data_IF_982954218788
#
_entry.id   IF_982954218788
#
_cell.length_a   1.000
_cell.length_b   1.000
_cell.length_c   1.000
_cell.angle_alpha   90.00
_cell.angle_beta   90.00
_cell.angle_gamma   90.00
#
_symmetry.space_group_name_H-M   'P 1'
#
loop_
_entity.id
_entity.type
_entity.pdbx_description
1 polymer ?
#
# COMPACT_ATOMS: atom_id res chain seq x y z
N UNK A 1 -5.60 22.51 12.84
CA UNK A 1 -4.31 21.55 14.06
C UNK A 1 -3.02 21.57 13.53
N UNK A 2 -2.69 21.79 14.28
CA UNK A 2 -0.32 21.50 14.17
C UNK A 2 -0.25 20.35 13.29
N UNK A 3 1.22 20.83 12.92
CA UNK A 3 1.74 19.68 12.14
C UNK A 3 2.33 18.53 13.00
N UNK A 4 1.88 17.50 12.23
CA UNK A 4 2.43 16.20 13.61
C UNK A 4 3.29 15.35 12.78
N UNK A 5 4.64 15.28 14.17
CA UNK A 5 6.13 14.40 13.49
C UNK A 5 5.92 13.34 14.66
N UNK A 6 6.47 12.43 13.62
CA UNK A 6 6.95 10.95 14.60
C UNK A 6 7.95 10.60 14.14
N UNK A 7 8.42 9.96 14.93
CA UNK A 7 10.16 9.25 15.34
C UNK A 7 9.98 7.84 15.23
N UNK A 8 10.85 7.39 13.86
CA UNK A 8 11.24 5.90 14.28
C UNK A 8 13.11 5.84 14.93
N UNK A 9 13.18 5.44 15.94
CA UNK A 9 14.39 5.18 16.51
C UNK A 9 14.82 3.78 17.00
N UNK A 10 15.94 3.50 15.93
CA UNK A 10 16.74 2.30 16.30
C UNK A 10 17.99 2.53 16.92
N UNK A 11 18.21 2.08 18.16
CA UNK A 11 19.63 1.68 18.51
C UNK A 11 20.76 0.71 17.91
N UNK A 12 21.56 0.91 17.95
CA UNK A 12 22.96 -0.21 17.56
C UNK A 12 22.86 -1.70 18.26
N UNK A 13 22.64 -1.57 20.37
CA UNK A 13 22.92 -2.37 21.07
C UNK A 13 21.49 -2.68 21.69
N UNK A 14 20.10 -1.98 21.59
CA UNK A 14 18.95 -2.57 21.88
C UNK A 14 17.87 -2.41 20.76
N UNK A 15 18.41 -2.49 19.39
CA UNK A 15 17.40 -2.54 18.10
C UNK A 15 16.38 -1.54 18.36
N UNK A 16 14.99 -1.81 18.20
CA UNK A 16 13.38 -1.10 17.62
C UNK A 16 13.95 -0.35 18.72
N UNK A 17 14.15 1.14 19.06
CA UNK A 17 13.07 1.71 20.61
C UNK A 17 12.20 2.07 20.47
N UNK A 18 12.01 2.66 19.03
CA UNK A 18 10.59 2.93 18.78
C UNK A 18 9.47 2.20 18.55
N UNK A 19 10.06 0.63 18.95
CA UNK A 19 9.05 -0.25 18.88
C UNK A 19 7.71 -0.16 20.21
N UNK A 20 6.31 0.01 19.55
CA UNK A 20 5.49 -0.36 20.46
C UNK A 20 5.30 1.32 21.29
N UNK A 21 5.68 2.09 21.17
CA UNK A 21 5.64 3.50 21.92
C UNK A 21 4.64 4.19 21.58
N UNK A 22 4.00 3.81 20.43
CA UNK A 22 2.38 4.30 20.30
C UNK A 22 1.21 3.57 20.63
N UNK A 23 1.53 2.77 21.87
CA UNK A 23 0.33 1.72 22.01
C UNK A 23 -0.02 2.60 22.89
N UNK A 24 -1.33 1.69 23.38
CA UNK A 24 -2.24 2.30 25.25
C UNK A 24 -1.64 2.10 26.08
N UNK A 25 -0.59 0.88 26.24
CA UNK A 25 0.41 0.85 27.21
C UNK A 25 1.38 1.58 27.55
N UNK A 26 2.30 2.51 26.41
CA UNK A 26 2.92 3.68 26.34
C UNK A 26 2.89 5.32 26.72
N UNK A 27 1.34 5.55 26.33
CA UNK A 27 1.00 6.70 25.78
C UNK A 27 -1.00 6.60 26.01
N UNK A 28 -1.15 5.97 26.70
CA UNK A 28 -2.51 5.54 26.91
C UNK A 28 -3.36 5.82 26.03
N UNK A 29 -4.44 6.97 26.43
CA UNK A 29 -5.31 7.84 25.17
C UNK A 29 -4.97 8.63 24.21
N UNK A 30 -3.51 8.88 24.36
CA UNK A 30 -3.23 9.56 22.90
C UNK A 30 -2.30 8.69 22.47
N UNK A 31 -2.18 7.46 21.93
CA UNK A 31 -2.30 6.19 21.12
C UNK A 31 -3.44 6.93 19.83
N UNK A 32 -2.63 6.70 17.91
CA UNK A 32 -2.91 6.47 17.65
C UNK A 32 -2.47 5.41 16.71
N UNK A 33 -3.62 4.98 15.90
CA UNK A 33 -3.70 4.08 14.88
C UNK A 33 -2.86 4.18 14.08
N UNK A 34 -2.00 3.32 13.59
CA UNK A 34 -0.90 3.55 12.34
C UNK A 34 0.58 4.14 12.46
N UNK A 35 0.28 4.33 13.82
CA UNK A 35 1.79 4.77 14.71
C UNK A 35 2.27 4.40 15.97
N UNK A 36 1.58 3.06 15.96
CA UNK A 36 2.08 2.25 17.20
C UNK A 36 3.46 1.91 17.46
N UNK A 37 4.32 1.78 16.57
CA UNK A 37 6.19 1.77 16.59
C UNK A 37 6.62 2.73 16.22
N UNK A 38 6.15 4.18 16.50
CA UNK A 38 6.87 5.28 16.15
C UNK A 38 6.49 6.20 17.40
N UNK A 39 7.12 6.99 17.66
CA UNK A 39 6.94 8.32 19.11
C UNK A 39 6.80 9.55 18.39
N UNK A 40 5.51 9.69 19.52
CA UNK A 40 5.11 11.47 18.44
C UNK A 40 5.82 12.34 18.85
N UNK A 41 6.11 13.46 18.90
CA UNK A 41 7.58 14.39 18.74
C UNK A 41 6.44 15.47 18.62
N UNK A 42 6.18 16.64 19.91
CA UNK A 42 5.59 17.55 19.96
C UNK A 42 5.97 18.80 18.87
N UNK A 43 7.90 18.78 19.76
CA UNK A 43 8.57 20.07 18.92
C UNK A 43 9.81 19.53 18.51
N UNK A 44 10.46 20.08 16.95
CA UNK A 44 11.66 20.08 16.78
C UNK A 44 12.64 20.85 16.51
N UNK A 45 13.66 21.03 16.64
CA UNK A 45 14.33 21.94 16.30
C UNK A 45 15.56 21.53 15.78
N UNK A 46 15.58 22.09 14.99
CA UNK A 46 17.21 21.72 14.06
C UNK A 46 17.76 23.24 13.46
N UNK A 47 18.63 23.46 13.67
CA UNK A 47 19.90 24.76 13.15
C UNK A 47 20.76 24.11 12.19
N UNK A 48 21.33 25.37 11.11
CA UNK A 48 22.28 25.36 10.55
C UNK A 48 22.41 26.65 10.62
N UNK A 49 23.97 26.76 10.94
CA UNK A 49 24.93 28.27 10.91
C UNK A 49 25.70 28.08 9.95
N UNK A 50 25.81 29.16 9.13
CA UNK A 50 27.03 29.33 8.25
C UNK A 50 28.79 29.28 8.81
N UNK A 51 29.63 29.10 8.54
CA UNK A 51 31.25 29.33 9.19
C UNK A 51 31.55 30.45 7.90
N UNK A 52 31.10 30.94 6.69
CA UNK A 52 31.16 31.41 5.55
C UNK A 52 32.30 30.15 4.56
N UNK A 53 32.80 29.44 5.29
CA UNK A 53 33.31 28.45 4.14
C UNK A 53 32.38 27.19 4.22
N UNK A 54 30.99 27.28 4.47
CA UNK A 54 30.47 25.79 4.41
C UNK A 54 28.98 25.70 5.22
N UNK A 55 28.21 25.22 5.77
CA UNK A 55 27.18 25.02 6.69
C UNK A 55 27.76 24.24 7.83
N UNK A 56 27.79 24.83 9.19
CA UNK A 56 28.00 23.73 10.56
C UNK A 56 26.47 23.45 10.98
N UNK A 57 26.33 22.38 10.73
CA UNK A 57 25.39 21.93 11.33
C UNK A 57 25.19 21.83 13.17
N UNK A 58 24.33 22.68 13.94
CA UNK A 58 23.72 21.96 14.82
C UNK A 58 23.20 21.07 15.62
N UNK A 59 23.51 20.26 17.09
CA UNK A 59 22.36 19.32 17.17
C UNK A 59 21.09 19.64 17.05
N UNK A 60 20.18 18.28 16.60
CA UNK A 60 19.06 18.19 16.73
C UNK A 60 18.64 18.00 18.01
N UNK A 61 17.43 19.24 18.02
CA UNK A 61 16.69 19.09 19.44
C UNK A 61 15.40 18.76 19.32
N UNK A 62 14.91 17.46 20.09
CA UNK A 62 13.08 17.48 19.87
C UNK A 62 12.83 17.09 21.34
N UNK A 63 11.56 17.02 21.23
CA UNK A 63 10.42 17.24 22.75
C UNK A 63 9.13 15.99 22.38
N UNK A 64 9.30 15.09 23.27
CA UNK A 64 8.08 14.01 23.24
C UNK A 64 7.25 13.42 24.52
N UNK A 65 6.82 12.93 24.08
CA UNK A 65 5.80 12.64 26.03
C UNK A 65 6.84 11.48 26.72
N UNK A 66 7.13 11.47 27.98
CA UNK A 66 7.28 10.33 28.79
C UNK A 66 6.68 9.57 27.99
N UNK A 67 7.49 8.43 27.80
CA UNK A 67 6.94 6.97 27.37
C UNK A 67 7.55 5.97 27.46
N UNK A 68 7.23 4.38 27.16
CA UNK A 68 8.07 3.28 26.77
C UNK A 68 9.74 3.56 26.58
N UNK A 69 9.58 4.28 25.73
CA UNK A 69 11.52 4.65 25.25
C UNK A 69 12.15 5.45 26.19
N UNK A 70 10.98 6.31 27.26
CA UNK A 70 12.10 6.73 28.00
C UNK A 70 13.26 6.35 29.03
N UNK A 71 13.07 5.23 29.40
CA UNK A 71 14.06 4.49 29.70
C UNK A 71 15.32 3.59 28.99
N UNK A 72 14.97 3.24 27.75
CA UNK A 72 15.76 2.68 26.77
C UNK A 72 16.58 4.17 26.12
N UNK A 73 16.43 4.82 26.28
CA UNK A 73 16.89 6.44 25.68
C UNK A 73 17.85 6.94 27.20
N UNK A 74 17.46 6.68 28.00
CA UNK A 74 18.79 6.88 29.25
C UNK A 74 19.58 5.82 29.35
N UNK A 75 19.24 4.27 28.77
CA UNK A 75 20.13 3.40 28.16
C UNK A 75 21.13 3.65 27.44
N UNK A 76 20.10 4.28 26.18
CA UNK A 76 21.63 4.66 25.31
C UNK A 76 22.20 5.80 25.50
N UNK A 77 21.95 7.02 26.39
CA UNK A 77 22.99 7.79 26.60
C UNK A 77 24.21 7.17 27.47
N UNK A 78 23.75 6.37 28.10
CA UNK A 78 24.67 5.69 29.61
C UNK A 78 25.68 5.14 28.65
N UNK A 79 24.94 4.50 27.68
CA UNK A 79 26.22 3.59 27.10
C UNK A 79 27.06 4.17 25.29
N UNK A 80 26.68 5.16 25.37
CA UNK A 80 26.99 6.10 24.30
C UNK A 80 26.67 5.58 22.68
N UNK A 81 25.31 5.14 22.93
CA UNK A 81 25.09 4.31 21.85
C UNK A 81 24.64 5.18 20.72
N UNK A 82 25.50 4.44 19.12
CA UNK A 82 25.00 4.74 18.03
C UNK A 82 23.49 4.76 17.45
N UNK A 83 22.74 5.89 16.94
CA UNK A 83 21.57 5.60 17.07
C UNK A 83 20.92 6.36 15.30
N UNK A 84 19.79 5.62 15.03
CA UNK A 84 19.28 5.63 13.70
C UNK A 84 18.22 6.55 13.96
N UNK A 85 17.69 7.19 13.68
CA UNK A 85 16.53 8.55 13.68
C UNK A 85 15.69 8.78 12.45
N UNK A 86 14.61 8.19 12.25
CA UNK A 86 13.66 8.93 11.19
C UNK A 86 12.80 9.73 11.35
N UNK A 87 12.61 10.74 11.20
CA UNK A 87 11.58 12.20 11.23
C UNK A 87 10.67 11.98 10.28
N UNK A 88 9.32 11.57 10.60
CA UNK A 88 7.97 11.73 9.22
C UNK A 88 7.18 13.26 9.90
N UNK A 89 7.17 14.00 8.62
CA UNK A 89 6.25 15.40 9.05
C UNK A 89 5.23 14.94 8.36
N UNK A 90 4.13 15.04 9.39
CA UNK A 90 2.53 15.30 8.16
C UNK A 90 2.11 16.47 8.39
N UNK A 91 0.89 16.71 7.18
CA UNK A 91 0.21 17.51 7.06
C UNK A 91 -0.87 17.55 6.52
N UNK A 92 -2.22 18.21 6.61
CA UNK A 92 -3.29 18.19 5.87
C UNK A 92 -3.18 18.40 3.92
N UNK A 93 -3.86 17.74 3.53
CA UNK A 93 -3.31 17.88 2.00
C UNK A 93 -4.78 18.93 1.86
N UNK A 94 -4.46 19.13 0.32
CA UNK A 94 -5.64 20.40 -0.14
C UNK A 94 -7.36 19.10 0.05
N UNK A 95 -7.13 17.84 0.02
CA UNK A 95 -8.41 17.25 0.29
C UNK A 95 -8.50 16.63 1.80
N UNK A 96 -8.15 17.10 2.42
CA UNK A 96 -8.31 16.96 3.82
C UNK A 96 -7.73 15.89 4.32
N UNK A 97 -7.05 15.22 3.68
CA UNK A 97 -6.45 14.29 3.99
C UNK A 97 -4.91 14.08 4.27
N UNK A 98 -4.37 13.89 5.62
CA UNK A 98 -3.19 13.35 6.19
C UNK A 98 -2.03 12.84 5.10
N UNK A 99 -1.48 13.65 4.93
CA UNK A 99 0.24 13.78 3.82
C UNK A 99 1.34 13.19 4.73
N UNK A 100 2.00 12.51 4.25
CA UNK A 100 3.79 12.46 4.68
C UNK A 100 4.26 14.14 3.71
N UNK A 101 5.11 14.44 3.43
CA UNK A 101 5.39 15.75 3.25
C UNK A 101 6.85 16.00 3.04
N UNK A 102 7.29 15.70 4.48
CA UNK A 102 8.78 16.25 4.50
C UNK A 102 9.26 14.98 5.70
N UNK A 103 11.08 14.49 5.33
CA UNK A 103 11.64 13.97 6.36
C UNK A 103 12.94 14.69 6.30
N UNK A 104 13.63 13.68 7.43
CA UNK A 104 14.38 14.03 8.23
C UNK A 104 15.04 12.77 8.82
N UNK A 105 16.50 12.08 8.07
CA UNK A 105 17.29 11.24 8.38
C UNK A 105 18.55 12.00 8.98
N UNK A 106 18.98 10.73 10.21
CA UNK A 106 19.97 10.99 11.09
C UNK A 106 20.74 9.57 11.12
N UNK A 107 21.98 9.66 10.88
CA UNK A 107 22.90 8.27 10.71
C UNK A 107 23.66 8.44 12.10
N UNK A 108 24.35 7.60 12.66
CA UNK A 108 25.70 7.61 13.21
C UNK A 108 24.81 8.45 15.04
N UNK A 109 23.84 8.89 15.05
CA UNK A 109 23.67 9.93 16.11
C UNK A 109 23.70 9.14 16.94
N UNK A 110 24.15 10.70 18.36
CA UNK A 110 24.44 9.74 19.99
C UNK A 110 23.61 11.20 20.56
N UNK A 111 22.87 10.73 21.79
CA UNK A 111 22.05 11.43 22.75
C UNK A 111 23.36 12.11 23.42
N UNK A 112 23.48 13.74 23.04
CA UNK A 112 24.22 14.69 24.18
C UNK A 112 23.63 15.21 25.47
N UNK A 113 22.41 15.05 25.41
CA UNK A 113 21.36 15.20 26.64
C UNK A 113 19.86 14.72 26.57
N UNK A 114 19.38 14.89 27.63
CA UNK A 114 17.68 14.77 27.96
C UNK A 114 17.58 15.07 29.07
N UNK A 115 16.71 15.88 28.76
CA UNK A 115 15.85 16.79 29.58
C UNK A 115 14.20 16.22 30.18
N UNK A 116 13.77 16.09 31.38
CA UNK A 116 12.53 15.67 31.88
C UNK A 116 11.85 16.59 32.45
N UNK A 117 10.81 17.09 32.47
CA UNK A 117 10.11 18.18 32.52
C UNK A 117 8.44 17.45 32.80
N UNK A 118 8.15 17.83 34.01
CA UNK A 118 6.63 17.51 35.03
C UNK A 118 6.34 18.60 35.08
N UNK A 119 5.32 19.73 34.85
CA UNK A 119 4.52 20.38 35.06
C UNK A 119 3.20 20.05 35.26
N UNK A 120 3.41 20.66 36.37
CA UNK A 120 1.02 20.60 36.65
C UNK A 120 0.10 21.03 35.70
N UNK A 121 -0.78 20.45 35.36
CA UNK A 121 -1.88 20.70 34.50
C UNK A 121 -0.98 20.52 32.50
N UNK A 122 -0.12 20.05 32.75
CA UNK A 122 0.97 19.74 31.23
C UNK A 122 1.29 18.59 31.19
N UNK A 123 1.28 18.46 29.86
CA UNK A 123 1.83 16.75 29.71
C UNK A 123 3.30 16.64 30.25
N UNK A 124 3.19 15.51 30.27
CA UNK A 124 4.62 15.35 31.10
C UNK A 124 5.90 15.29 29.66
N UNK A 125 7.12 16.29 29.40
CA UNK A 125 7.92 15.75 28.65
C UNK A 125 9.22 15.02 28.96
N UNK A 126 9.70 15.54 27.56
CA UNK A 126 11.24 15.15 27.67
C UNK A 126 11.81 15.78 25.93
N UNK A 127 12.46 16.68 26.44
CA UNK A 127 13.65 17.11 25.20
C UNK A 127 15.13 16.62 25.37
N UNK A 128 15.16 15.64 24.23
CA UNK A 128 16.38 15.30 24.00
C UNK A 128 16.91 15.81 22.79
N UNK A 129 18.14 15.53 23.18
CA UNK A 129 19.15 16.30 21.67
C UNK A 129 20.20 15.66 21.22
N UNK A 130 20.19 15.69 20.16
CA UNK A 130 21.38 14.25 19.46
C UNK A 130 22.62 15.19 18.75
N UNK A 131 23.46 14.83 18.43
CA UNK A 131 24.52 14.87 17.79
C UNK A 131 24.57 13.88 16.77
N UNK A 132 24.89 14.35 15.32
CA UNK A 132 25.19 13.47 14.66
C UNK A 132 25.61 13.37 13.51
N UNK A 133 26.46 12.36 12.91
CA UNK A 133 27.58 12.47 11.57
C UNK A 133 27.06 12.77 10.57
N UNK A 134 25.76 12.41 9.81
CA UNK A 134 24.72 12.48 8.62
C UNK A 134 23.72 12.79 9.22
N UNK A 135 23.37 13.69 8.46
CA UNK A 135 21.88 14.06 7.87
C UNK A 135 21.43 14.10 6.60
N UNK A 136 20.18 13.78 6.31
CA UNK A 136 19.79 13.79 4.88
C UNK A 136 17.91 14.52 5.59
N UNK A 137 17.77 15.69 4.40
CA UNK A 137 16.26 16.07 4.92
C UNK A 137 15.97 15.89 3.17
N UNK A 138 14.55 15.28 3.14
CA UNK A 138 13.49 15.37 1.77
C UNK A 138 12.65 16.02 1.88
N UNK A 139 12.17 16.95 1.05
CA UNK A 139 10.61 17.65 0.86
C UNK A 139 10.20 16.47 -0.32
N UNK A 140 9.28 15.60 0.54
CA UNK A 140 8.40 14.17 -0.52
C UNK A 140 7.60 14.83 -1.14
N UNK A 141 6.98 15.56 -1.54
CA UNK A 141 6.30 16.21 -2.69
C UNK A 141 6.58 16.89 -3.83
N UNK A 142 7.79 17.68 -3.46
CA UNK A 142 8.15 19.14 -4.60
C UNK A 142 9.93 17.71 -4.72
N UNK A 143 10.12 16.61 -4.39
CA UNK A 143 11.53 15.51 -4.40
C UNK A 143 12.84 16.55 -4.39
N UNK A 144 13.19 17.72 -3.66
CA UNK A 144 14.12 18.22 -3.31
C UNK A 144 14.54 17.53 -1.77
N UNK A 145 16.00 17.42 -1.84
CA UNK A 145 16.89 16.68 -1.12
C UNK A 145 18.19 17.40 -0.37
N UNK A 146 18.05 17.51 0.86
CA UNK A 146 19.98 18.06 1.30
C UNK A 146 20.05 16.68 2.08
N UNK A 147 21.21 16.74 1.68
CA UNK A 147 22.50 15.20 2.73
C UNK A 147 23.39 15.84 2.91
N UNK A 148 23.97 15.63 4.25
CA UNK A 148 25.63 16.22 4.85
C UNK A 148 26.15 15.34 5.55
N UNK A 149 27.25 15.24 5.34
CA UNK A 149 28.56 14.28 6.25
C UNK A 149 29.08 15.02 6.89
N UNK A 150 29.18 15.19 8.26
CA UNK A 150 29.74 16.24 9.07
C UNK A 150 31.20 15.51 9.54
N UNK A 151 31.32 14.05 9.30
CA UNK A 151 32.43 13.32 9.26
C UNK A 151 32.92 12.29 7.97
N UNK A 152 33.40 13.17 7.71
CA UNK A 152 34.10 12.25 6.07
C UNK A 152 34.43 10.78 6.15
N UNK A 153 35.89 11.20 7.26
CA UNK A 153 36.34 9.87 7.99
C UNK A 153 36.12 8.73 8.30
N UNK A 154 34.65 8.94 9.25
CA UNK A 154 33.94 7.85 9.63
C UNK A 154 32.48 7.40 8.79
N UNK A 155 33.04 7.75 7.44
CA UNK A 155 31.55 7.48 6.32
C UNK A 155 31.12 5.71 6.65
N UNK A 156 32.28 5.03 7.02
CA UNK A 156 31.73 3.41 6.98
C UNK A 156 31.47 2.63 8.09
N UNK A 157 31.71 3.80 9.25
CA UNK A 157 31.14 3.13 10.47
C UNK A 157 29.64 4.35 10.82
N UNK A 158 29.33 4.56 9.83
CA UNK A 158 27.66 4.77 9.80
C UNK A 158 26.80 3.76 10.02
N UNK A 159 26.69 3.62 11.32
CA UNK A 159 25.27 2.14 11.47
C UNK A 159 24.42 3.12 10.80
N UNK A 160 23.78 1.97 9.98
CA UNK A 160 22.67 1.68 8.95
C UNK A 160 22.26 0.25 9.84
N UNK A 161 21.02 0.53 10.72
CA UNK A 161 20.38 -0.95 10.74
C UNK A 161 19.75 -1.88 9.82
N UNK A 162 20.61 -2.67 9.59
CA UNK A 162 19.87 -3.95 8.81
C UNK A 162 18.28 -3.53 9.11
N UNK A 163 17.79 -3.74 7.67
CA UNK A 163 16.18 -3.88 7.45
C UNK A 163 16.19 -4.96 8.39
N UNK A 164 15.57 -4.84 9.63
CA UNK A 164 14.34 -6.07 9.59
C UNK A 164 13.37 -6.59 8.94
N UNK A 165 13.53 -7.32 8.55
CA UNK A 165 12.01 -7.75 7.75
C UNK A 165 11.18 -7.82 8.81
N UNK A 166 10.08 -6.79 8.24
CA UNK A 166 9.28 -6.10 9.57
C UNK A 166 8.24 -7.14 9.80
N UNK A 167 8.24 -7.78 11.00
CA UNK A 167 7.42 -8.56 11.64
C UNK A 167 6.16 -7.41 11.70
N UNK A 168 5.69 -6.66 10.60
CA UNK A 168 4.67 -6.61 10.99
C UNK A 168 3.56 -7.82 11.33
N UNK A 169 3.03 -7.95 13.12
CA UNK A 169 1.91 -8.89 13.28
C UNK A 169 1.32 -9.27 12.21
N UNK A 170 0.48 -9.90 11.87
CA UNK A 170 0.17 -10.05 10.58
C UNK A 170 -1.54 -9.99 10.61
N UNK A 171 -1.71 -9.39 11.51
CA UNK A 171 -3.00 -9.76 12.11
C UNK A 171 -3.51 -8.54 12.30
N UNK A 172 -3.96 -7.26 10.93
CA UNK A 172 -4.59 -6.36 10.75
C UNK A 172 -6.05 -6.55 9.89
N UNK A 173 -6.67 -5.69 10.13
CA UNK A 173 -7.73 -6.07 8.77
C UNK A 173 -7.51 -6.11 7.16
N UNK A 174 -6.24 -5.59 6.87
CA UNK A 174 -6.09 -5.62 5.66
C UNK A 174 -5.72 -7.21 4.93
N UNK A 175 -4.86 -7.90 6.32
CA UNK A 175 -4.66 -9.20 6.57
C UNK A 175 -5.88 -10.37 6.48
N UNK A 176 -6.94 -9.76 7.15
CA UNK A 176 -8.41 -10.64 7.42
C UNK A 176 -9.25 -10.56 6.17
N UNK A 177 -9.23 -9.47 5.03
CA UNK A 177 -9.51 -9.26 4.28
C UNK A 177 -9.03 -9.97 2.84
N UNK A 178 -7.56 -10.26 2.90
CA UNK A 178 -6.92 -10.83 2.15
C UNK A 178 -7.25 -11.98 2.33
N UNK A 179 -7.27 -12.59 3.36
CA UNK A 179 -7.18 -14.56 3.67
C UNK A 179 -8.80 -14.36 3.26
N UNK A 180 -9.80 -13.69 3.62
CA UNK A 180 -11.42 -14.05 3.33
C UNK A 180 -11.46 -14.12 1.53
N UNK A 181 -10.88 -13.12 0.97
CA UNK A 181 -10.58 -13.70 -0.36
C UNK A 181 -9.88 -14.18 -0.89
N UNK A 182 -8.83 -15.00 -0.37
CA UNK A 182 -8.38 -16.43 -0.58
C UNK A 182 -8.85 -17.89 -0.07
N UNK A 183 -9.69 -17.39 0.86
CA UNK A 183 -10.32 -18.41 1.04
C UNK A 183 -11.34 -18.68 -0.19
N UNK A 184 -12.15 -17.62 -0.66
CA UNK A 184 -13.15 -17.61 -1.59
C UNK A 184 -12.52 -18.10 -2.41
N UNK A 185 -11.52 -17.74 -2.77
CA UNK A 185 -10.84 -18.16 -4.18
C UNK A 185 -9.87 -19.36 -4.10
N UNK A 186 -9.48 -20.17 -3.47
CA UNK A 186 -9.18 -21.81 -3.20
C UNK A 186 -10.84 -22.28 -3.11
N UNK A 187 -11.67 -22.28 -2.41
CA UNK A 187 -12.67 -22.55 -1.72
C UNK A 187 -12.54 -23.26 -0.73
N UNK A 188 -11.67 -22.63 0.07
CA UNK A 188 -11.35 -22.97 1.68
C UNK A 188 -11.17 -21.63 2.23
N UNK A 189 -12.61 -21.87 2.56
CA UNK A 189 -13.37 -20.78 3.58
C UNK A 189 -12.94 -20.91 4.94
N UNK A 190 -12.62 -22.14 4.96
CA UNK A 190 -12.64 -22.55 6.53
C UNK A 190 -11.07 -22.67 7.05
N UNK A 191 -10.72 -23.25 6.01
CA UNK A 191 -8.75 -23.07 6.79
C UNK A 191 -8.28 -21.75 6.43
N UNK A 192 -9.00 -20.84 5.90
CA UNK A 192 -8.59 -19.41 6.30
C UNK A 192 -8.98 -18.52 7.04
N UNK A 193 -10.47 -18.96 7.43
CA UNK A 193 -10.80 -18.36 8.71
C UNK A 193 -9.86 -18.84 9.96
N UNK A 194 -9.52 -19.85 10.32
CA UNK A 194 -8.86 -20.37 11.08
C UNK A 194 -7.19 -19.57 11.36
N UNK A 195 -6.88 -19.28 10.00
CA UNK A 195 -5.77 -18.77 10.08
C UNK A 195 -5.67 -17.15 10.22
N UNK A 196 -6.91 -16.39 10.30
CA UNK A 196 -7.08 -15.21 10.46
C UNK A 196 -7.35 -15.16 11.88
N UNK A 197 -8.36 -16.12 12.41
CA UNK A 197 -8.49 -16.65 14.47
C UNK A 197 -6.91 -16.75 14.74
N UNK A 198 -6.38 -17.65 14.56
CA UNK A 198 -4.94 -17.44 14.98
C UNK A 198 -3.68 -16.46 14.87
N UNK A 199 -4.09 -15.85 13.51
CA UNK A 199 -3.53 -13.79 13.31
C UNK A 199 -4.05 -13.44 14.80
N UNK A 200 -5.39 -13.32 14.94
CA UNK A 200 -5.92 -12.56 16.46
C UNK A 200 -6.05 -10.93 15.75
N UNK A 201 -5.59 -10.20 16.50
CA UNK A 201 -5.86 -8.99 16.31
C UNK A 201 -7.30 -8.05 15.71
N UNK A 202 -7.19 -7.40 14.63
CA UNK A 202 -8.35 -7.21 13.62
C UNK A 202 -8.02 -8.03 12.52
N UNK A 203 -7.08 -8.58 12.43
CA UNK A 203 -7.41 -9.60 11.18
C UNK A 203 -9.30 -10.45 10.82
N UNK A 204 -9.23 -10.58 12.19
CA UNK A 204 -10.66 -11.42 12.31
C UNK A 204 -11.37 -10.42 11.87
N UNK A 205 -11.77 -9.29 12.13
CA UNK A 205 -12.78 -8.34 11.99
C UNK A 205 -12.69 -8.05 10.38
N UNK A 206 -11.55 -8.12 9.93
CA UNK A 206 -11.15 -7.87 8.34
C UNK A 206 -11.59 -9.06 7.47
N UNK A 207 -11.72 -9.98 8.15
CA UNK A 207 -12.40 -11.26 7.70
C UNK A 207 -13.69 -11.03 7.24
N UNK A 208 -14.24 -10.60 8.58
CA UNK A 208 -15.81 -10.87 8.90
C UNK A 208 -16.60 -9.87 7.66
N UNK A 209 -15.68 -8.63 7.71
CA UNK A 209 -16.33 -7.46 6.69
C UNK A 209 -16.47 -8.29 5.46
N UNK A 210 -15.41 -8.95 4.71
CA UNK A 210 -16.03 -9.40 3.35
C UNK A 210 -16.56 -10.84 3.36
N UNK A 211 -16.82 -11.32 4.91
CA UNK A 211 -17.65 -12.72 4.72
C UNK A 211 -19.30 -12.66 5.18
N UNK A 212 -19.66 -10.95 5.27
CA UNK A 212 -21.21 -10.76 5.72
C UNK A 212 -21.91 -11.08 4.57
N UNK A 213 -23.13 -11.71 5.18
CA UNK A 213 -24.33 -11.89 3.89
C UNK A 213 -24.48 -11.02 3.35
N UNK A 214 -24.67 -9.59 3.26
CA UNK A 214 -24.57 -8.97 2.44
C UNK A 214 -23.45 -8.49 1.11
N UNK A 215 -22.27 -8.94 1.75
CA UNK A 215 -20.73 -8.87 0.24
C UNK A 215 -21.07 -10.19 0.03
N UNK A 216 -21.84 -11.06 0.11
CA UNK A 216 -21.64 -12.95 -0.47
C UNK A 216 -22.30 -13.06 -1.81
N UNK A 217 -22.55 -11.51 -2.10
CA UNK A 217 -23.13 -11.30 -3.71
C UNK A 217 -22.49 -10.55 -4.20
N UNK A 218 -21.27 -9.50 -3.46
CA UNK A 218 -20.47 -8.71 -4.41
C UNK A 218 -19.05 -9.73 -4.41
N UNK A 219 -18.88 -10.18 -5.27
CA UNK A 219 -17.83 -11.01 -5.79
C UNK A 219 -16.90 -9.39 -6.33
N UNK A 220 -15.61 -9.46 -5.34
CA UNK A 220 -14.51 -8.95 -5.18
C UNK A 220 -13.84 -9.84 -6.15
N UNK A 221 -13.98 -10.10 -7.14
CA UNK A 221 -13.29 -11.02 -8.11
C UNK A 221 -12.23 -10.03 -8.40
N UNK A 222 -10.73 -10.17 -7.33
CA UNK A 222 -9.61 -9.42 -7.80
C UNK A 222 -9.51 -8.41 -6.55
N UNK A 223 -8.59 -8.95 -5.90
CA UNK A 223 -8.63 -8.59 -4.61
C UNK A 223 -7.51 -7.15 -5.22
N UNK A 224 -8.45 -5.54 -4.96
CA UNK A 224 -8.02 -4.12 -5.27
C UNK A 224 -7.07 -4.28 -3.68
N UNK A 225 -5.79 -4.52 -4.31
CA UNK A 225 -4.85 -4.06 -3.18
C UNK A 225 -4.99 -2.29 -3.13
N UNK A 226 -5.92 -1.75 -1.68
CA UNK A 226 -6.74 -0.98 -1.65
C UNK A 226 -6.73 -0.93 -0.60
N UNK A 227 -6.48 -0.66 0.36
CA UNK A 227 -6.47 -0.30 2.05
C UNK A 227 -5.26 0.25 2.85
N UNK A 228 -4.30 1.30 2.36
CA UNK A 228 -3.18 1.65 3.09
C UNK A 228 -2.21 2.56 2.22
N UNK A 229 -2.55 3.67 1.74
CA UNK A 229 -2.40 5.04 1.49
C UNK A 229 -1.07 5.45 2.30
N UNK A 230 0.27 5.04 1.68
CA UNK A 230 1.19 5.72 2.93
C UNK A 230 2.84 4.98 2.32
N UNK A 231 3.65 6.06 2.35
CA UNK A 231 4.80 5.77 1.38
C UNK A 231 5.74 4.11 1.63
N UNK A 232 5.41 3.61 1.10
CA UNK A 232 6.37 2.43 1.43
C UNK A 232 6.28 1.28 0.23
N UNK A 233 6.67 2.09 -1.08
CA UNK A 233 6.54 1.38 -2.61
C UNK A 233 7.56 0.46 -2.97
N UNK A 234 8.60 0.28 -2.06
CA UNK A 234 10.04 -0.37 -2.79
C UNK A 234 9.91 -1.44 -1.43
N UNK A 235 9.47 -1.19 -0.25
CA UNK A 235 9.98 -2.44 0.46
C UNK A 235 8.03 -3.56 0.08
N UNK A 236 7.18 -3.16 -0.74
CA UNK A 236 6.17 -3.86 -0.96
C UNK A 236 6.18 -4.80 -2.21
N UNK A 237 7.35 -4.25 -2.65
CA UNK A 237 7.81 -5.23 -4.18
C UNK A 237 9.04 -6.68 -3.38
N UNK A 238 9.95 -6.50 -2.83
CA UNK A 238 10.33 -7.05 -1.94
C UNK A 238 9.49 -8.25 -1.23
N UNK A 239 8.62 -7.72 -0.73
CA UNK A 239 7.95 -8.91 0.25
C UNK A 239 6.81 -9.19 -0.83
N UNK A 240 6.44 -9.18 -1.85
CA UNK A 240 6.07 -9.64 -3.00
C UNK A 240 6.46 -10.49 -3.85
N UNK A 241 8.11 -10.62 -4.13
CA UNK A 241 8.93 -11.78 -4.24
C UNK A 241 9.05 -12.71 -3.62
N UNK A 242 9.06 -12.52 -2.14
CA UNK A 242 9.28 -13.62 -1.04
C UNK A 242 8.23 -14.02 -0.88
N UNK A 243 6.98 -13.72 -0.72
CA UNK A 243 5.74 -14.37 -0.81
C UNK A 243 5.33 -14.88 -1.88
N UNK A 244 5.63 -14.77 -3.28
CA UNK A 244 5.57 -15.62 -4.45
C UNK A 244 6.05 -16.74 -4.76
N UNK A 245 7.44 -17.03 -3.72
CA UNK A 245 8.07 -18.23 -3.37
C UNK A 245 7.26 -18.89 -2.48
N UNK A 246 6.39 -18.86 -1.54
CA UNK A 246 5.97 -19.15 -0.48
C UNK A 246 4.38 -19.58 -0.84
N UNK A 247 3.50 -18.93 -2.20
CA UNK A 247 2.49 -19.39 -2.35
C UNK A 247 2.25 -19.85 -3.64
N UNK A 248 1.22 -20.14 -4.24
CA UNK A 248 1.38 -20.59 -5.41
C UNK A 248 0.05 -19.31 -5.97
N UNK A 249 0.80 -17.76 -5.31
CA UNK A 249 0.50 -16.73 -5.94
C UNK A 249 0.81 -16.37 -7.79
N UNK A 250 0.41 -16.33 -8.34
CA UNK A 250 0.49 -15.96 -9.81
C UNK A 250 1.38 -15.03 -9.66
N UNK A 251 3.07 -15.21 -9.93
CA UNK A 251 3.89 -13.61 -10.42
C UNK A 251 3.12 -12.78 -11.13
N UNK A 252 2.33 -11.71 -10.88
CA UNK A 252 1.87 -11.05 -11.78
C UNK A 252 2.26 -9.48 -12.16
N UNK A 253 3.02 -9.37 -13.54
CA UNK A 253 3.65 -8.24 -13.78
C UNK A 253 3.20 -6.96 -13.91
N UNK A 254 3.77 -6.51 -13.69
CA UNK A 254 3.54 -4.60 -13.35
C UNK A 254 3.08 -3.90 -14.78
N UNK A 255 2.04 -3.71 -15.26
CA UNK A 255 1.32 -2.92 -16.31
C UNK A 255 1.80 -1.57 -16.92
N UNK A 256 2.31 -0.64 -15.49
CA UNK A 256 2.88 0.52 -15.31
C UNK A 256 4.89 0.24 -15.76
N UNK A 257 5.30 -0.99 -15.75
CA UNK A 257 6.58 -1.08 -15.53
C UNK A 257 7.13 -1.75 -17.06
N UNK A 258 6.31 -2.57 -17.12
CA UNK A 258 6.30 -3.59 -18.57
C UNK A 258 5.29 -3.25 -19.91
N UNK A 259 4.64 -2.22 -19.52
CA UNK A 259 3.19 -2.00 -20.83
C UNK A 259 2.42 -2.24 -20.81
N UNK A 260 1.30 -2.04 -20.88
CA UNK A 260 0.17 -3.06 -20.66
C UNK A 260 -0.48 -3.80 -21.87
N UNK A 261 0.74 -4.43 -22.51
CA UNK A 261 0.18 -5.38 -23.55
C UNK A 261 1.57 -6.47 -23.14
N UNK A 262 1.32 -8.18 -23.48
CA UNK A 262 1.94 -8.94 -23.64
C UNK A 262 3.30 -8.79 -24.81
N UNK A 263 4.37 -10.12 -25.21
CA UNK A 263 5.05 -9.89 -25.89
C UNK A 263 4.14 -10.39 -27.09
N UNK A 264 3.10 -11.22 -26.93
CA UNK A 264 2.02 -11.65 -28.03
C UNK A 264 0.92 -10.42 -28.26
N UNK A 265 1.23 -9.25 -27.91
CA UNK A 265 0.21 -8.00 -28.24
C UNK A 265 -1.13 -8.04 -27.47
N UNK A 266 -1.48 -9.36 -26.50
CA UNK A 266 -2.53 -9.85 -25.83
C UNK A 266 -2.78 -8.50 -24.68
N UNK A 267 -3.52 -8.46 -23.90
CA UNK A 267 -3.53 -8.25 -22.43
C UNK A 267 -2.61 -8.42 -21.51
N UNK A 268 -1.72 -7.49 -20.88
CA UNK A 268 -1.04 -7.96 -19.59
C UNK A 268 -1.87 -8.68 -18.72
N UNK A 269 -1.08 -10.32 -18.10
CA UNK A 269 -2.11 -10.29 -17.22
C UNK A 269 -3.35 -11.03 -17.61
N UNK A 270 -3.97 -10.80 -18.66
CA UNK A 270 -5.03 -11.36 -19.27
C UNK A 270 -5.66 -12.84 -18.71
N UNK A 271 -4.53 -13.40 -18.47
CA UNK A 271 -5.84 -14.99 -17.71
C UNK A 271 -5.92 -14.56 -16.15
N UNK A 272 -6.04 -13.87 -15.35
CA UNK A 272 -6.73 -12.75 -14.66
C UNK A 272 -7.51 -11.85 -14.58
N UNK A 273 -7.89 -11.69 -16.05
CA UNK A 273 -8.61 -10.55 -16.07
C UNK A 273 -9.80 -10.74 -15.33
N UNK A 274 -10.83 -9.68 -14.57
CA UNK A 274 -11.93 -9.57 -13.98
C UNK A 274 -12.71 -9.16 -15.06
N UNK A 275 -14.02 -10.15 -15.38
CA UNK A 275 -15.34 -10.00 -15.72
C UNK A 275 -16.81 -10.03 -14.76
N UNK A 276 -16.94 -8.96 -14.52
CA UNK A 276 -18.21 -9.04 -13.46
C UNK A 276 -19.36 -9.34 -14.18
N UNK A 277 -19.63 -10.65 -13.81
CA UNK A 277 -21.09 -11.73 -14.35
C UNK A 277 -22.53 -10.62 -14.03
N UNK A 278 -22.24 -9.72 -13.63
CA UNK A 278 -23.51 -8.86 -14.02
C UNK A 278 -23.30 -8.19 -15.09
N UNK A 279 -22.32 -7.91 -15.32
CA UNK A 279 -22.09 -7.26 -17.13
C UNK A 279 -22.83 -7.38 -17.81
N UNK A 280 -22.52 -8.79 -17.61
CA UNK A 280 -22.66 -9.48 -19.19
C UNK A 280 -24.04 -10.22 -18.73
N UNK A 281 -24.95 -10.56 -17.44
CA UNK A 281 -26.09 -11.22 -17.35
C UNK A 281 -26.85 -10.25 -17.42
N UNK A 282 -26.52 -8.94 -16.56
CA UNK A 282 -28.14 -7.89 -15.85
C UNK A 282 -27.81 -6.86 -16.81
N UNK A 283 -26.51 -6.82 -17.75
CA UNK A 283 -26.33 -5.57 -18.52
C UNK A 283 -26.49 -5.80 -20.10
N UNK A 284 -25.05 -6.86 -20.65
CA UNK A 284 -25.35 -6.90 -21.80
C UNK A 284 -26.00 -8.01 -22.83
N UNK A 285 -26.33 -8.50 -22.25
CA UNK A 285 -27.10 -9.83 -22.46
C UNK A 285 -28.60 -9.78 -21.86
N UNK A 286 -28.90 -8.73 -21.02
CA UNK A 286 -30.38 -8.14 -20.50
C UNK A 286 -31.05 -7.50 -21.54
N UNK A 287 -32.25 -8.29 -22.36
CA UNK A 287 -33.31 -6.94 -23.34
C UNK A 287 -33.91 -6.09 -22.47
N UNK A 288 -34.37 -6.42 -21.25
CA UNK A 288 -34.73 -5.41 -20.04
C UNK A 288 -34.14 -4.16 -19.83
N UNK A 289 -32.79 -4.43 -19.80
CA UNK A 289 -32.11 -2.95 -19.25
C UNK A 289 -32.32 -2.00 -19.93
N UNK A 290 -32.46 -0.78 -19.63
CA UNK A 290 -32.90 0.65 -20.53
C UNK A 290 -32.08 1.02 -20.96
N UNK A 291 -30.45 0.74 -20.88
CA UNK A 291 -29.62 1.17 -21.61
C UNK A 291 -28.39 0.22 -22.67
N UNK A 292 -28.61 -1.07 -22.09
CA UNK A 292 -28.22 -2.25 -22.29
C UNK A 292 -29.03 -3.19 -23.49
N UNK A 293 -30.55 -3.54 -23.89
CA UNK A 293 -31.09 -3.91 -24.36
C UNK A 293 -31.15 -4.23 -25.22
N UNK A 294 -30.22 -3.36 -26.13
CA UNK A 294 -29.88 -2.79 -27.25
C UNK A 294 -28.88 -3.78 -27.83
N UNK A 295 -28.04 -3.79 -26.88
CA UNK A 295 -26.50 -5.28 -26.93
C UNK A 295 -27.21 -6.26 -26.90
N UNK A 296 -28.18 -6.68 -26.50
CA UNK A 296 -28.79 -7.76 -25.78
C UNK A 296 -29.52 -8.49 -26.55
N UNK A 297 -30.08 -7.34 -28.04
CA UNK A 297 -30.86 -8.07 -29.09
C UNK A 297 -29.69 -8.09 -30.03
N UNK A 298 -28.84 -7.49 -30.41
CA UNK A 298 -27.28 -7.76 -31.36
C UNK A 298 -26.85 -9.32 -30.95
N UNK A 299 -26.62 -9.34 -29.51
CA UNK A 299 -25.82 -10.22 -28.96
C UNK A 299 -26.78 -11.69 -29.50
N UNK A 300 -28.35 -11.40 -29.31
CA UNK A 300 -29.48 -12.68 -29.40
C UNK A 300 -28.96 -12.82 -30.85
N UNK A 301 -29.20 -12.29 -31.81
CA UNK A 301 -29.55 -11.74 -33.00
C UNK A 301 -27.86 -12.32 -33.89
N UNK A 302 -27.13 -12.26 -33.49
CA UNK A 302 -25.70 -12.22 -33.94
C UNK A 302 -25.17 -13.18 -33.97
N UNK A 303 -25.10 -13.93 -32.75
CA UNK A 303 -24.69 -14.82 -31.68
C UNK A 303 -25.56 -15.90 -31.10
N UNK A 304 -26.30 -15.51 -30.92
CA UNK A 304 -27.56 -16.63 -29.82
C UNK A 304 -27.18 -16.22 -28.72
N UNK A 305 -26.87 -15.11 -28.07
CA UNK A 305 -25.94 -15.03 -26.95
C UNK A 305 -27.40 -14.48 -25.91
N UNK A 306 -27.73 -14.87 -24.74
CA UNK A 306 -29.05 -14.48 -23.77
C UNK A 306 -28.35 -14.80 -22.52
N UNK A 307 -29.18 -14.46 -21.36
CA UNK A 307 -28.72 -14.57 -19.78
C UNK A 307 -28.56 -16.16 -19.66
N UNK A 308 -29.28 -16.97 -20.05
CA UNK A 308 -29.36 -18.70 -19.83
C UNK A 308 -28.15 -19.11 -20.45
N UNK A 309 -27.53 -18.46 -21.16
CA UNK A 309 -25.77 -18.82 -21.81
C UNK A 309 -25.14 -18.29 -21.77
N UNK A 310 -24.84 -17.13 -20.72
CA UNK A 310 -23.77 -16.29 -20.24
C UNK A 310 -22.24 -16.62 -20.13
N UNK A 311 -22.77 -17.81 -19.38
CA UNK A 311 -21.57 -18.33 -18.87
C UNK A 311 -19.98 -18.83 -19.95
N UNK A 312 -20.94 -18.95 -21.31
CA UNK A 312 -20.16 -19.98 -22.65
C UNK A 312 -19.35 -18.54 -22.99
N UNK A 313 -20.24 -17.53 -23.26
CA UNK A 313 -19.95 -16.05 -23.57
C UNK A 313 -18.90 -15.55 -22.94
N UNK A 314 -18.40 -15.61 -21.76
CA UNK A 314 -17.66 -15.31 -20.66
C UNK A 314 -16.28 -15.49 -20.81
N UNK A 315 -16.41 -17.43 -21.27
CA UNK A 315 -15.51 -18.27 -21.68
C UNK A 315 -14.70 -17.97 -22.41
N UNK A 316 -15.37 -18.09 -23.82
CA UNK A 316 -15.05 -17.71 -25.27
C UNK A 316 -14.04 -15.92 -24.95
N UNK A 317 -14.62 -14.99 -24.35
CA UNK A 317 -14.20 -13.72 -23.86
C UNK A 317 -13.27 -14.11 -23.15
N UNK A 318 -12.81 -14.80 -22.03
CA UNK A 318 -12.04 -15.34 -21.73
C UNK A 318 -10.20 -16.05 -22.44
N UNK A 319 -10.54 -16.69 -23.13
CA UNK A 319 -9.56 -17.08 -24.37
C UNK A 319 -9.51 -16.16 -25.29
N UNK A 320 -10.26 -15.29 -25.91
CA UNK A 320 -9.77 -14.19 -26.53
C UNK A 320 -9.36 -13.33 -26.18
N UNK A 321 -8.88 -12.87 -24.99
CA UNK A 321 -8.30 -11.41 -24.64
C UNK A 321 -6.84 -12.39 -24.37
N UNK A 322 -6.75 -13.32 -24.73
CA UNK A 322 -5.48 -13.82 -24.04
C UNK A 322 -4.43 -14.01 -25.48
N UNK A 323 -5.34 -14.19 -26.26
CA UNK A 323 -4.95 -14.45 -27.87
C UNK A 323 -4.83 -13.29 -28.79
N UNK A 324 -5.80 -12.99 -28.97
CA UNK A 324 -6.32 -11.47 -29.96
C UNK A 324 -5.20 -10.09 -29.38
N UNK A 325 -4.84 -9.31 -30.49
CA UNK A 325 -3.92 -7.77 -29.83
C UNK A 325 -4.79 -7.19 -29.15
N UNK A 326 -4.46 -6.15 -28.25
CA UNK A 326 -5.30 -5.66 -27.61
C UNK A 326 -4.94 -3.77 -28.05
N UNK A 327 -5.70 -2.78 -27.97
CA UNK A 327 -5.92 -1.65 -28.46
C UNK A 327 -5.61 -0.79 -27.67
N UNK A 328 -4.42 0.45 -27.38
CA UNK A 328 -4.37 1.10 -26.52
C UNK A 328 -5.26 2.08 -26.32
N UNK A 329 -6.34 2.64 -25.59
CA UNK A 329 -7.55 3.71 -25.36
C UNK A 329 -6.56 5.02 -24.97
N UNK A 330 -7.29 5.74 -24.59
CA UNK A 330 -7.22 7.03 -23.52
C UNK A 330 -6.62 6.59 -22.11
N UNK A 331 -5.69 7.14 -21.64
CA UNK A 331 -4.96 7.24 -20.86
C UNK A 331 -5.66 8.49 -19.63
N UNK A 332 -6.76 7.91 -18.59
CA UNK A 332 -7.00 9.20 -17.94
C UNK A 332 -6.75 8.86 -16.08
N UNK A 333 -7.54 9.83 -15.01
CA UNK A 333 -7.14 9.20 -13.70
C UNK A 333 -7.86 8.14 -13.35
N UNK A 334 -8.67 7.55 -14.17
CA UNK A 334 -8.87 5.87 -13.83
C UNK A 334 -8.30 5.03 -14.28
N UNK A 335 -6.95 5.51 -15.22
CA UNK A 335 -6.28 4.26 -15.37
C UNK A 335 -6.09 4.35 -16.69
N UNK A 336 -5.52 3.04 -17.51
CA UNK A 336 -5.48 3.13 -19.03
C UNK A 336 -6.70 2.04 -19.54
N UNK A 337 -7.48 2.56 -20.70
CA UNK A 337 -8.18 1.95 -21.19
C UNK A 337 -7.75 1.05 -22.36
N UNK A 338 -8.10 0.13 -22.49
CA UNK A 338 -7.71 -0.94 -24.18
C UNK A 338 -8.84 -1.51 -24.54
N UNK A 339 -8.75 -1.86 -25.55
CA UNK A 339 -9.56 -2.87 -25.88
C UNK A 339 -9.23 -3.65 -26.58
N UNK A 340 -10.39 -4.76 -27.09
CA UNK A 340 -9.83 -6.46 -27.73
C UNK A 340 -10.99 -6.59 -28.39
N UNK A 341 -10.55 -6.66 -29.90
CA UNK A 341 -11.90 -7.14 -30.54
C UNK A 341 -11.35 -8.92 -31.27
N UNK A 342 -12.55 -9.26 -30.37
CA UNK A 342 -12.50 -11.20 -30.37
C UNK A 342 -13.47 -11.42 -31.61
N UNK A 343 -12.56 -12.36 -32.43
CA UNK A 343 -13.50 -13.44 -33.27
C UNK A 343 -14.66 -14.47 -32.17
N UNK A 344 -15.29 -14.40 -31.94
CA UNK A 344 -16.79 -14.68 -30.98
C UNK A 344 -17.36 -15.88 -31.94
N UNK A 345 -17.49 -17.48 -31.83
CA UNK A 345 -18.07 -18.04 -32.61
C UNK A 345 -19.42 -18.14 -31.96
N UNK A 346 -20.78 -17.97 -31.74
CA UNK A 346 -21.89 -18.18 -31.09
C UNK A 346 -22.42 -19.30 -30.93
N UNK A 347 -23.77 -19.84 -30.36
CA UNK A 347 -24.47 -20.56 -29.81
C UNK A 347 -24.90 -21.09 -31.10
N UNK A 348 -25.45 -19.89 -31.99
CA UNK A 348 -26.24 -20.57 -33.21
C UNK A 348 -24.98 -20.54 -34.10
N UNK A 349 -23.54 -21.04 -34.26
CA UNK A 349 -23.04 -20.95 -35.41
C UNK A 349 -22.57 -19.94 -35.96
N UNK A 350 -22.75 -18.75 -35.79
CA UNK A 350 -22.30 -18.23 -36.65
C UNK A 350 -21.02 -17.19 -36.11
N UNK A 351 -20.18 -16.70 -36.91
CA UNK A 351 -19.23 -15.91 -35.49
C UNK A 351 -19.07 -14.34 -36.34
N UNK A 352 -18.95 -13.61 -35.17
CA UNK A 352 -18.94 -12.10 -34.90
C UNK A 352 -17.81 -11.48 -34.03
N UNK A 353 -17.37 -10.51 -34.40
CA UNK A 353 -16.39 -9.92 -34.10
C UNK A 353 -17.27 -8.81 -32.70
N UNK A 354 -16.65 -9.21 -31.47
CA UNK A 354 -16.92 -8.71 -30.30
C UNK A 354 -15.64 -8.23 -29.79
N UNK A 355 -16.31 -7.06 -29.80
CA UNK A 355 -15.38 -5.57 -29.03
C UNK A 355 -15.70 -5.34 -27.58
N UNK A 356 -14.26 -6.02 -26.98
CA UNK A 356 -14.17 -5.79 -25.55
C UNK A 356 -13.35 -4.52 -24.79
N UNK A 357 -13.83 -3.89 -24.02
CA UNK A 357 -13.35 -2.74 -22.86
C UNK A 357 -12.41 -2.99 -22.05
N UNK A 358 -11.61 -2.46 -21.65
CA UNK A 358 -11.19 -2.99 -20.57
C UNK A 358 -10.74 -1.89 -19.54
N UNK A 359 -10.29 -1.89 -18.51
CA UNK A 359 -9.53 -1.10 -18.05
C UNK A 359 -8.56 -1.34 -16.96
N UNK A 360 -7.05 -0.60 -16.59
CA UNK A 360 -6.12 -1.22 -15.96
C UNK A 360 -6.67 0.02 -14.72
N UNK A 361 -6.96 -0.39 -13.79
CA UNK A 361 -7.49 0.97 -12.64
C UNK A 361 -5.79 1.32 -12.29
N UNK A 362 -5.48 2.58 -11.57
CA UNK A 362 -4.64 3.17 -11.32
C UNK A 362 -4.07 1.98 -10.02
N UNK A 363 -2.54 1.53 -10.00
CA UNK A 363 -2.36 0.89 -9.45
C UNK A 363 -3.20 -1.14 -9.71
N UNK A 364 -4.38 -1.46 -10.58
CA UNK A 364 -4.33 -2.61 -10.54
C UNK A 364 -3.31 -3.25 -11.50
N UNK A 365 -2.73 -4.21 -11.05
CA UNK A 365 -2.20 -5.40 -11.85
C UNK A 365 -3.04 -6.12 -12.96
N UNK A 366 -4.45 -6.02 -12.72
CA UNK A 366 -4.99 -7.18 -13.70
C UNK A 366 -6.46 -5.95 -14.57
N UNK A 367 -6.82 -6.35 -15.76
CA UNK A 367 -7.81 -5.53 -16.30
C UNK A 367 -8.99 -5.93 -15.61
N UNK A 368 -10.07 -4.84 -16.09
CA UNK A 368 -11.69 -5.22 -15.59
C UNK A 368 -12.05 -4.53 -16.72
N UNK A 369 -13.04 -5.89 -17.17
CA UNK A 369 -13.95 -5.40 -18.55
C UNK A 369 -15.18 -4.13 -17.86
N UNK A 370 -14.64 -3.03 -18.83
CA UNK A 370 -15.39 -1.81 -18.85
C UNK A 370 -17.00 -1.70 -19.78
N UNK A 371 -16.58 -2.79 -20.73
CA UNK A 371 -17.70 -2.62 -21.60
C UNK A 371 -17.59 -3.74 -22.64
N UNK A 372 -18.60 -4.39 -23.37
CA UNK A 372 -19.07 -5.55 -24.47
C UNK A 372 -20.24 -5.28 -25.41
N UNK A 373 -19.69 -5.65 -26.60
CA UNK A 373 -20.63 -4.90 -27.83
C UNK A 373 -19.96 -6.11 -28.98
N UNK A 374 -21.41 -6.64 -29.90
CA UNK A 374 -20.63 -6.81 -31.25
C UNK A 374 -20.57 -5.87 -32.12
N UNK A 375 -19.94 -5.61 -33.16
CA UNK A 375 -19.11 -5.16 -34.19
C UNK A 375 -19.64 -4.67 -35.10
#
# INVERSE_FOLDING_TARGET
>A
MSNIVYLKLISEQQGDISDGCGTTDSVGNRWQQNHVNEIFVFSLLAGVTSTGKGANLQHLTFNKQIDKSSPLLVNAINNNERLFLEFWFYRINRYGQWEKYYYIQLRGASISSIQMRVIKDEIDTETISVDYDYILSKHLISNTEFSYLALPAEYNKLFVPAPKPQTQTLNSAGVGRLLAAGGIYNGNIKGFRDTAEKLGGDAVKGYDQIMNEQTRGLLIAGASIAAGVGVGRLSALSELGEISKYSKIPSLESPYLKGFTSEAGALLNAKHAVIDPKKIVSYALNPEHPVGGNKARVFESALGFNPSNAGVLVSRVQQGIMTNPAELGLYDSFGQRMSVDIPILGVNGDTAIVRTGWMYETDSLVPRMTTIYVK
#
